data_IF_096018709633
#
_entry.id   IF_096018709633
#
_cell.length_a   1.000
_cell.length_b   1.000
_cell.length_c   1.000
_cell.angle_alpha   90.00
_cell.angle_beta   90.00
_cell.angle_gamma   90.00
#
_symmetry.space_group_name_H-M   'P 1'
#
loop_
_entity.id
_entity.type
_entity.pdbx_description
1 polymer ?
#
# COMPACT_ATOMS: atom_id res chain seq x y z
N UNK A 1 28.77 -7.02 9.43
CA UNK A 1 28.22 -6.99 8.47
C UNK A 1 26.77 -7.85 9.10
N UNK A 2 25.65 -7.42 9.01
CA UNK A 2 24.22 -8.12 10.07
C UNK A 2 24.29 -9.44 9.05
N UNK A 3 24.12 -10.62 9.82
CA UNK A 3 23.67 -11.80 9.54
C UNK A 3 22.71 -11.94 8.47
N UNK A 4 22.68 -13.19 7.62
CA UNK A 4 22.12 -12.92 6.21
C UNK A 4 20.57 -13.07 6.98
N UNK A 5 19.19 -12.75 6.41
CA UNK A 5 18.17 -12.74 6.86
C UNK A 5 17.84 -13.73 7.26
N UNK A 6 16.94 -14.82 8.11
CA UNK A 6 16.25 -15.99 7.93
C UNK A 6 15.52 -15.92 6.68
N UNK A 7 16.20 -17.36 5.69
CA UNK A 7 15.09 -17.81 4.57
C UNK A 7 13.32 -17.40 4.66
N UNK A 8 13.13 -17.73 6.09
CA UNK A 8 11.85 -18.21 6.36
C UNK A 8 11.01 -16.72 6.35
N UNK A 9 11.57 -15.69 6.41
CA UNK A 9 11.15 -14.65 6.12
C UNK A 9 10.40 -14.40 4.76
N UNK A 10 11.33 -14.88 3.59
CA UNK A 10 10.45 -14.47 2.22
C UNK A 10 9.18 -15.82 2.04
N UNK A 11 8.96 -16.74 3.07
CA UNK A 11 7.73 -17.81 2.49
C UNK A 11 6.58 -17.20 2.58
N UNK A 12 6.76 -16.41 3.78
CA UNK A 12 4.67 -15.37 3.62
C UNK A 12 4.77 -14.55 2.51
N UNK A 13 5.76 -14.45 1.84
CA UNK A 13 5.27 -13.11 0.71
C UNK A 13 4.85 -13.68 -0.62
N UNK A 14 3.86 -13.04 -1.38
CA UNK A 14 3.51 -13.84 -2.18
C UNK A 14 4.20 -13.74 -3.69
N UNK A 15 5.33 -12.96 -3.44
CA UNK A 15 6.47 -13.40 -4.72
C UNK A 15 6.67 -14.81 -4.49
N UNK A 16 7.32 -15.02 -3.29
CA UNK A 16 8.26 -16.15 -3.19
C UNK A 16 7.13 -17.58 -2.72
N UNK A 17 5.84 -17.87 -3.21
CA UNK A 17 4.70 -18.62 -2.50
C UNK A 17 4.85 -20.00 -3.25
N UNK A 18 4.83 -21.14 -2.78
CA UNK A 18 5.47 -22.24 -3.37
C UNK A 18 7.03 -22.88 -3.13
N UNK A 19 7.88 -21.58 -3.11
CA UNK A 19 9.15 -22.11 -3.74
C UNK A 19 9.84 -23.28 -1.77
N UNK A 20 10.52 -23.97 -2.58
CA UNK A 20 11.09 -24.85 -1.46
C UNK A 20 12.17 -24.32 -0.86
N UNK A 21 12.84 -24.99 0.23
CA UNK A 21 14.07 -24.19 1.62
C UNK A 21 14.93 -23.38 0.40
N UNK A 22 15.53 -24.19 -0.32
CA UNK A 22 16.76 -23.92 -0.83
C UNK A 22 16.97 -23.03 -2.01
N UNK A 23 15.39 -22.45 -2.43
CA UNK A 23 15.11 -21.57 -3.53
C UNK A 23 15.37 -20.71 -2.68
N UNK A 24 14.43 -20.34 -1.75
CA UNK A 24 14.23 -19.52 -0.73
C UNK A 24 15.77 -19.02 -0.02
N UNK A 25 16.58 -19.68 0.48
CA UNK A 25 17.87 -19.44 0.45
C UNK A 25 18.92 -18.59 -0.16
N UNK A 26 18.66 -18.99 -1.17
CA UNK A 26 19.51 -18.71 -2.21
C UNK A 26 18.96 -16.98 -3.13
N UNK A 27 17.79 -16.97 -2.60
CA UNK A 27 17.09 -15.74 -3.12
C UNK A 27 17.40 -14.83 -2.29
N UNK A 28 17.76 -15.49 -0.95
CA UNK A 28 17.83 -14.58 0.77
C UNK A 28 19.48 -14.16 0.24
N UNK A 29 20.17 -15.12 0.19
CA UNK A 29 21.54 -14.59 -0.29
C UNK A 29 21.98 -13.42 -1.19
N UNK A 30 20.99 -13.48 -2.40
CA UNK A 30 21.00 -12.26 -3.45
C UNK A 30 20.51 -11.18 -2.75
N UNK A 31 19.61 -11.02 -1.66
CA UNK A 31 19.39 -9.67 -1.22
C UNK A 31 20.07 -9.00 -0.03
N UNK A 32 20.02 -7.43 -0.38
CA UNK A 32 20.78 -6.64 0.72
C UNK A 32 19.76 -6.31 1.72
N UNK A 33 19.90 -6.14 2.87
CA UNK A 33 19.14 -5.59 3.73
C UNK A 33 19.41 -4.06 3.87
N UNK A 34 17.98 -3.25 4.08
CA UNK A 34 18.15 -1.93 3.78
C UNK A 34 17.37 -0.98 5.23
N UNK A 35 17.55 -0.40 5.98
CA UNK A 35 17.10 0.60 6.72
C UNK A 35 16.67 1.76 6.66
N UNK A 36 15.27 2.45 6.98
CA UNK A 36 14.86 3.46 6.08
C UNK A 36 14.35 4.08 7.73
N UNK A 37 14.42 5.39 7.86
CA UNK A 37 13.49 6.21 8.55
C UNK A 37 12.74 6.62 8.21
N UNK A 38 11.34 7.13 8.79
CA UNK A 38 10.15 7.84 8.58
C UNK A 38 10.82 9.15 7.60
N UNK A 39 10.57 9.15 6.79
CA UNK A 39 10.47 10.32 5.95
C UNK A 39 11.08 10.16 4.40
N UNK A 40 11.83 9.13 4.85
CA UNK A 40 13.03 9.21 3.63
C UNK A 40 12.54 8.22 2.45
N UNK A 41 12.65 8.97 1.36
CA UNK A 41 12.63 8.05 0.06
C UNK A 41 13.29 6.50 0.06
N UNK A 42 12.87 6.12 -0.53
CA UNK A 42 13.80 4.39 -0.96
C UNK A 42 13.78 4.31 -2.45
N UNK A 43 13.12 5.23 -2.88
CA UNK A 43 13.76 5.61 -4.47
C UNK A 43 12.91 6.79 -5.08
N UNK A 44 13.09 7.40 -6.18
CA UNK A 44 12.77 8.57 -6.55
C UNK A 44 12.30 8.26 -7.76
N UNK A 45 10.71 8.72 -8.31
CA UNK A 45 10.07 8.92 -9.55
C UNK A 45 11.47 9.46 -10.83
N UNK A 46 11.53 9.01 -11.85
CA UNK A 46 12.06 9.09 -13.05
C UNK A 46 13.96 8.73 -12.41
N UNK A 47 13.96 7.96 -11.30
CA UNK A 47 15.30 7.45 -11.31
C UNK A 47 15.24 5.91 -11.85
N UNK A 48 16.42 5.27 -12.28
CA UNK A 48 16.92 4.29 -13.18
C UNK A 48 16.69 2.92 -12.30
N UNK A 49 15.98 2.12 -12.34
CA UNK A 49 15.35 1.14 -11.60
C UNK A 49 16.74 0.00 -11.81
N UNK A 50 17.38 0.34 -10.36
CA UNK A 50 18.29 -0.49 -9.97
C UNK A 50 18.37 -1.54 -9.26
N UNK A 51 16.91 -2.16 -8.66
CA UNK A 51 16.40 -2.68 -7.78
C UNK A 51 15.27 -2.94 -7.62
N UNK A 52 15.04 -4.50 -7.38
CA UNK A 52 13.16 -4.68 -6.64
C UNK A 52 13.34 -4.73 -5.07
N UNK A 53 12.28 -4.75 -4.26
CA UNK A 53 12.41 -4.67 -3.28
C UNK A 53 11.23 -4.76 -2.66
N UNK A 54 11.28 -5.67 -1.16
CA UNK A 54 10.44 -6.59 -0.40
C UNK A 54 10.40 -5.71 0.92
N UNK A 55 8.98 -5.04 1.75
CA UNK A 55 9.08 -4.87 2.64
C UNK A 55 8.80 -5.60 3.79
N UNK A 56 9.87 -6.08 5.14
CA UNK A 56 9.86 -6.15 5.74
C UNK A 56 9.30 -5.98 7.47
N UNK A 57 9.38 -4.37 7.37
CA UNK A 57 8.79 -3.91 8.15
C UNK A 57 8.79 -2.88 8.22
N UNK A 58 7.68 -2.58 8.71
CA UNK A 58 6.93 -0.69 8.38
C UNK A 58 5.99 -0.75 7.73
N UNK A 59 6.27 0.47 6.84
CA UNK A 59 5.20 1.10 5.69
C UNK A 59 5.72 2.23 5.00
N UNK A 60 5.44 1.73 3.60
CA UNK A 60 6.32 2.49 2.40
C UNK A 60 4.88 3.36 1.59
N UNK A 61 4.95 4.42 1.66
CA UNK A 61 3.72 5.50 0.36
C UNK A 61 4.45 5.07 -0.68
N UNK A 62 3.78 4.48 -1.88
CA UNK A 62 3.91 5.07 -3.15
C UNK A 62 3.03 5.88 -4.06
N UNK A 63 3.65 6.99 -4.39
CA UNK A 63 3.35 8.89 -4.41
C UNK A 63 3.91 8.89 -5.77
N UNK A 64 2.76 9.09 -7.16
CA UNK A 64 2.88 9.94 -7.86
C UNK A 64 3.24 11.08 -8.36
N UNK A 65 4.00 11.87 -8.76
CA UNK A 65 3.74 13.68 -8.90
C UNK A 65 3.43 13.64 -10.53
N UNK A 66 3.05 14.83 -10.69
CA UNK A 66 2.68 15.12 -11.81
C UNK A 66 2.86 16.53 -11.99
N UNK A 67 3.57 16.81 -13.39
CA UNK A 67 4.02 18.08 -13.83
C UNK A 67 3.73 19.52 -13.32
N UNK A 68 2.44 19.21 -12.51
CA UNK A 68 1.97 20.87 -12.16
C UNK A 68 2.03 20.39 -10.83
N UNK A 69 3.03 19.78 -10.22
CA UNK A 69 3.43 19.05 -8.65
C UNK A 69 2.56 18.86 -7.89
N UNK A 70 0.94 18.20 -8.27
CA UNK A 70 0.18 17.35 -7.66
C UNK A 70 0.04 15.82 -7.72
N UNK A 71 0.19 15.58 -6.34
CA UNK A 71 0.59 14.61 -5.90
C UNK A 71 -0.27 13.32 -5.98
N UNK A 72 -0.60 11.94 -6.43
CA UNK A 72 -1.76 11.24 -6.00
C UNK A 72 -0.83 9.47 -5.61
N UNK A 73 -1.60 9.84 -4.16
CA UNK A 73 -0.83 8.70 -3.56
C UNK A 73 -1.61 6.91 -4.09
N UNK A 74 -0.89 6.17 -4.92
CA UNK A 74 -0.78 5.50 -5.78
C UNK A 74 -1.25 3.98 -4.62
N UNK A 75 -0.57 3.70 -3.70
CA UNK A 75 -0.76 2.64 -2.51
C UNK A 75 0.14 2.69 -1.22
N UNK A 76 -0.12 2.42 -0.34
CA UNK A 76 0.36 1.98 0.91
C UNK A 76 1.25 0.34 0.34
N UNK A 77 2.41 0.09 0.78
CA UNK A 77 2.68 -1.13 0.74
C UNK A 77 3.36 -1.39 1.95
N UNK A 78 2.70 -2.76 2.50
CA UNK A 78 2.80 -3.36 3.85
C UNK A 78 4.23 -4.31 3.79
N UNK A 79 4.30 -4.92 4.94
CA UNK A 79 5.39 -5.94 5.45
C UNK A 79 4.77 -7.12 4.57
N UNK A 80 5.60 -7.69 3.86
CA UNK A 80 5.51 -8.85 2.76
C UNK A 80 5.21 -8.73 1.75
N UNK A 81 5.06 -7.52 1.18
CA UNK A 81 4.83 -6.81 0.08
C UNK A 81 6.12 -6.22 -1.26
N UNK A 82 6.22 -6.71 -2.16
CA UNK A 82 6.91 -6.37 -3.13
C UNK A 82 6.66 -5.08 -3.34
N UNK A 83 7.76 -4.25 -3.99
CA UNK A 83 7.45 -2.60 -4.72
C UNK A 83 9.07 -2.56 -5.45
N UNK A 84 8.95 -1.20 -6.30
CA UNK A 84 9.95 -1.34 -7.49
C UNK A 84 10.02 -2.22 -8.46
N UNK A 85 9.98 -3.25 -8.60
CA UNK A 85 10.04 -4.72 -9.12
C UNK A 85 9.77 -4.65 -10.72
N UNK A 86 8.33 -3.94 -10.55
CA UNK A 86 7.89 -3.88 -12.38
C UNK A 86 8.76 -2.83 -12.83
N UNK A 87 9.43 -2.14 -12.26
CA UNK A 87 10.05 -0.77 -13.43
C UNK A 87 12.02 -1.30 -13.86
N UNK A 88 12.05 -3.06 -13.52
CA UNK A 88 13.31 -3.72 -13.90
C UNK A 88 12.76 -4.29 -15.26
N UNK A 89 11.38 -4.70 -15.35
CA UNK A 89 10.89 -5.32 -16.53
C UNK A 89 10.04 -3.99 -17.73
N UNK A 90 10.01 -3.34 -17.29
CA UNK A 90 9.54 -1.93 -18.25
C UNK A 90 10.24 -1.14 -19.26
N UNK A 91 10.31 0.19 -19.18
CA UNK A 91 11.51 1.03 -19.15
C UNK A 91 12.53 1.29 -18.41
N UNK A 92 12.04 0.43 -17.59
CA UNK A 92 14.25 0.69 -16.35
C UNK A 92 14.23 1.79 -15.38
N UNK A 93 12.35 2.75 -15.24
CA UNK A 93 12.68 3.75 -14.66
C UNK A 93 11.51 3.63 -13.35
N UNK A 94 11.77 4.03 -12.42
CA UNK A 94 10.48 4.27 -11.10
C UNK A 94 9.40 5.43 -11.72
N UNK A 95 8.04 4.71 -11.83
CA UNK A 95 7.30 5.20 -12.18
C UNK A 95 6.29 6.74 -11.53
N UNK A 96 7.19 5.94 -9.97
CA UNK A 96 6.58 6.87 -8.67
C UNK A 96 7.52 7.41 -7.28
N UNK A 97 7.68 7.82 -6.64
CA UNK A 97 8.37 8.08 -5.28
C UNK A 97 8.06 6.71 -4.47
N UNK A 98 8.72 6.20 -3.80
CA UNK A 98 8.68 5.41 -2.56
C UNK A 98 9.37 6.03 -1.49
N UNK A 99 8.43 6.42 -0.50
CA UNK A 99 8.35 7.30 0.44
C UNK A 99 8.43 6.21 2.07
N UNK A 100 9.08 5.98 2.81
CA UNK A 100 8.71 5.25 3.93
C UNK A 100 8.23 6.35 5.04
N UNK A 101 6.98 5.92 5.69
CA UNK A 101 5.77 6.77 6.08
C UNK A 101 5.77 6.18 7.72
N UNK A 102 6.84 5.36 8.04
CA UNK A 102 7.33 4.65 9.24
C UNK A 102 8.85 4.13 9.03
N UNK A 103 9.24 3.72 10.26
CA UNK A 103 10.49 3.41 10.04
C UNK A 103 10.37 1.93 9.40
N UNK A 104 11.31 1.43 8.44
CA UNK A 104 11.27 0.65 7.48
C UNK A 104 12.21 -0.50 7.43
N UNK A 105 12.45 -1.56 7.38
CA UNK A 105 13.32 -2.89 7.04
C UNK A 105 12.94 -3.29 6.08
N UNK A 106 13.42 -3.10 4.49
CA UNK A 106 13.67 -3.70 3.66
C UNK A 106 14.49 -4.71 3.02
N UNK A 107 14.28 -5.76 2.31
CA UNK A 107 15.13 -6.33 1.47
C UNK A 107 15.23 -5.65 -0.03
N UNK A 108 16.36 -5.74 -0.51
CA UNK A 108 16.56 -5.44 -1.92
C UNK A 108 17.13 -6.19 -2.82
N UNK A 109 17.07 -6.23 -4.46
CA UNK A 109 17.45 -7.36 -5.02
C UNK A 109 17.76 -6.43 -6.23
N UNK A 110 19.16 -6.86 -6.62
CA UNK A 110 19.71 -5.83 -7.70
C UNK A 110 18.91 -6.25 -8.96
N UNK A 111 18.49 -5.48 -9.83
CA UNK A 111 17.71 -6.14 -10.95
C UNK A 111 18.13 -7.47 -11.94
N UNK A 112 19.41 -7.59 -11.82
CA UNK A 112 19.89 -8.38 -12.57
C UNK A 112 20.23 -9.99 -11.47
N UNK A 113 20.08 -9.82 -10.70
CA UNK A 113 19.27 -11.63 -9.40
C UNK A 113 18.23 -11.24 -9.46
N UNK A 114 17.14 -10.09 -9.90
CA UNK A 114 15.90 -10.62 -10.19
C UNK A 114 15.47 -11.20 -11.14
N UNK A 115 16.31 -10.43 -12.75
CA UNK A 115 15.87 -11.65 -13.68
C UNK A 115 16.32 -12.86 -13.25
N UNK A 116 17.48 -12.96 -13.32
CA UNK A 116 18.74 -14.15 -12.46
C UNK A 116 17.18 -15.26 -12.44
N UNK A 117 17.13 -14.84 -10.91
CA UNK A 117 16.02 -15.58 -9.83
C UNK A 117 14.69 -16.04 -10.32
N UNK A 118 14.03 -15.22 -11.67
CA UNK A 118 12.76 -15.36 -12.37
C UNK A 118 13.27 -16.35 -13.77
N UNK A 119 14.16 -16.58 -14.02
CA UNK A 119 14.59 -17.31 -15.22
C UNK A 119 14.92 -18.70 -14.75
N UNK A 120 15.42 -18.92 -13.31
CA UNK A 120 15.88 -20.32 -12.90
C UNK A 120 14.71 -20.29 -11.98
N UNK A 121 13.92 -20.17 -11.64
CA UNK A 121 12.48 -20.18 -10.85
C UNK A 121 11.84 -19.60 -11.40
N UNK A 122 10.82 -20.49 -12.58
CA UNK A 122 10.02 -19.91 -13.33
C UNK A 122 8.97 -19.86 -12.67
N UNK A 123 8.42 -20.04 -11.41
CA UNK A 123 7.12 -19.81 -10.59
C UNK A 123 7.41 -18.49 -9.52
N UNK A 124 8.47 -17.87 -9.77
CA UNK A 124 8.88 -16.61 -9.04
C UNK A 124 7.99 -15.65 -10.21
N UNK A 125 8.33 -15.88 -11.44
CA UNK A 125 7.86 -14.73 -12.64
C UNK A 125 6.02 -15.03 -12.68
N UNK A 126 5.70 -16.32 -12.13
CA UNK A 126 4.21 -16.38 -12.56
C UNK A 126 3.69 -15.96 -11.17
N UNK A 127 4.01 -15.75 -10.43
CA UNK A 127 3.66 -14.94 -9.31
C UNK A 127 3.39 -13.74 -9.31
N UNK A 128 4.83 -13.12 -9.42
CA UNK A 128 4.82 -11.72 -9.69
C UNK A 128 3.50 -11.63 -11.13
N UNK A 129 3.36 -12.13 -12.07
CA UNK A 129 2.60 -12.11 -13.04
C UNK A 129 1.14 -12.08 -12.34
N UNK A 130 0.70 -12.69 -11.26
CA UNK A 130 -0.28 -12.70 -10.42
C UNK A 130 -0.79 -11.15 -9.61
N UNK A 131 0.50 -11.09 -9.05
CA UNK A 131 0.80 -9.78 -8.59
C UNK A 131 0.30 -8.52 -8.98
N UNK A 132 0.85 -8.08 -10.32
CA UNK A 132 0.50 -7.25 -10.94
C UNK A 132 -0.87 -7.53 -11.68
N UNK A 133 -1.36 -8.98 -12.08
CA UNK A 133 -2.90 -8.66 -12.17
C UNK A 133 -3.91 -8.29 -10.84
N UNK A 134 -3.63 -8.29 -9.51
CA UNK A 134 -4.54 -7.70 -8.63
C UNK A 134 -4.35 -6.45 -8.80
N UNK A 135 -3.15 -5.87 -9.06
CA UNK A 135 -2.88 -4.24 -8.64
C UNK A 135 -3.55 -3.67 -9.66
N UNK A 136 -3.38 -4.10 -11.11
CA UNK A 136 -4.63 -3.90 -12.25
C UNK A 136 -5.60 -3.80 -11.80
N UNK A 137 -6.47 -5.28 -11.44
CA UNK A 137 -8.08 -4.79 -10.85
C UNK A 137 -7.97 -3.58 -9.92
N UNK A 138 -7.10 -3.52 -8.73
CA UNK A 138 -7.11 -2.38 -8.14
C UNK A 138 -7.25 -0.95 -8.45
N UNK A 139 -5.93 -1.33 -9.91
CA UNK A 139 -6.28 0.53 -10.03
C UNK A 139 -7.44 0.59 -10.97
N UNK A 140 -7.81 -0.55 -12.18
CA UNK A 140 -9.29 -0.54 -12.64
C UNK A 140 -10.33 0.35 -11.88
N UNK A 141 -10.70 -0.84 -10.99
CA UNK A 141 -11.42 -0.22 -9.35
C UNK A 141 -11.28 1.07 -9.48
N UNK A 142 -10.60 1.58 -9.08
CA UNK A 142 -10.51 3.04 -8.44
C UNK A 142 -10.38 4.40 -9.43
N UNK A 143 -9.82 3.94 -10.65
CA UNK A 143 -10.60 4.22 -12.03
C UNK A 143 -11.84 4.80 -12.21
N UNK A 144 -12.92 3.58 -12.30
CA UNK A 144 -14.10 3.65 -12.09
C UNK A 144 -14.42 4.17 -10.58
N UNK A 145 -14.36 4.05 -9.36
CA UNK A 145 -15.07 4.64 -8.12
C UNK A 145 -14.08 6.39 -8.83
N UNK A 146 -13.17 6.85 -8.80
CA UNK A 146 -13.12 8.21 -9.86
C UNK A 146 -13.98 8.98 -10.61
N UNK A 147 -14.37 7.74 -11.66
CA UNK A 147 -15.68 8.39 -12.76
C UNK A 147 -16.25 8.28 -12.40
N UNK A 148 -17.28 8.17 -11.01
CA UNK A 148 -18.57 7.77 -11.15
C UNK A 148 -19.10 7.95 -9.57
N UNK A 149 -18.53 8.10 -8.80
CA UNK A 149 -18.80 7.82 -7.35
C UNK A 149 -18.68 9.51 -6.78
N UNK A 150 -19.69 9.83 -6.08
CA UNK A 150 -19.44 10.95 -4.63
C UNK A 150 -18.18 10.66 -4.09
N UNK A 151 -17.46 11.81 -3.42
CA UNK A 151 -16.56 11.96 -2.43
C UNK A 151 -16.53 11.07 -1.98
N UNK A 152 -17.20 11.16 -0.54
CA UNK A 152 -17.96 10.84 0.63
C UNK A 152 -17.44 8.64 0.24
N UNK A 153 -18.23 8.59 -0.61
CA UNK A 153 -17.85 6.97 -0.74
C UNK A 153 -16.27 6.74 -1.39
N UNK A 154 -16.02 7.28 -2.30
CA UNK A 154 -14.29 7.11 -2.73
C UNK A 154 -13.22 7.19 -1.03
N UNK A 155 -13.82 8.24 -0.64
CA UNK A 155 -13.01 8.16 1.16
C UNK A 155 -13.39 6.97 1.44
N UNK A 156 -14.60 6.39 1.65
CA UNK A 156 -15.02 5.43 2.49
C UNK A 156 -14.63 4.08 2.08
N UNK A 157 -14.18 4.32 0.55
CA UNK A 157 -14.06 2.97 -0.12
C UNK A 157 -12.19 2.80 0.41
N UNK A 158 -11.27 4.26 0.21
CA UNK A 158 -10.06 4.14 0.67
C UNK A 158 -9.89 3.74 1.69
N UNK A 159 -10.46 4.19 2.81
CA UNK A 159 -10.65 3.53 4.18
C UNK A 159 -10.57 2.45 4.76
N UNK A 160 -11.60 1.75 3.86
CA UNK A 160 -11.99 0.28 3.99
C UNK A 160 -10.56 -0.73 3.90
N UNK A 161 -10.08 -0.11 2.34
CA UNK A 161 -8.95 -0.77 1.79
C UNK A 161 -7.67 -0.96 2.97
N UNK A 162 -7.59 0.34 3.33
CA UNK A 162 -6.75 0.47 4.40
C UNK A 162 -6.65 -0.48 5.73
N UNK A 163 -8.26 -0.56 6.18
CA UNK A 163 -8.09 -1.32 7.35
C UNK A 163 -8.34 -2.90 7.03
N UNK A 164 -8.29 -3.24 5.49
CA UNK A 164 -7.93 -4.70 5.52
C UNK A 164 -6.65 -5.15 5.10
N UNK A 165 -5.49 -3.85 4.97
CA UNK A 165 -4.45 -4.02 4.87
C UNK A 165 -3.28 -4.31 6.09
N UNK A 166 -3.75 -2.82 7.24
CA UNK A 166 -3.43 -2.24 8.11
C UNK A 166 -3.89 -1.99 9.25
N UNK A 167 -5.25 -2.77 9.16
CA UNK A 167 -6.32 -3.01 10.50
C UNK A 167 -5.59 -3.76 11.56
N UNK A 168 -5.90 -2.72 12.65
CA UNK A 168 -5.31 -3.54 13.70
C UNK A 168 -6.50 -3.49 14.82
N UNK A 169 -7.53 -4.04 15.48
CA UNK A 169 -8.38 -4.20 16.51
C UNK A 169 -7.61 -3.50 17.95
N UNK A 170 -8.55 -2.31 18.11
CA UNK A 170 -8.44 -2.04 19.47
C UNK A 170 -9.80 -1.44 20.23
N UNK A 171 -9.69 -1.18 21.36
CA UNK A 171 -10.88 -1.68 22.06
C UNK A 171 -12.24 -0.65 21.65
N UNK A 172 -11.46 0.49 20.59
CA UNK A 172 -12.57 1.77 20.39
C UNK A 172 -13.04 1.18 18.91
N UNK A 173 -11.96 0.19 17.97
CA UNK A 173 -12.60 -0.17 16.93
C UNK A 173 -11.70 -0.62 16.28
N UNK A 174 -11.39 0.00 14.71
CA UNK A 174 -9.89 -0.64 13.72
C UNK A 174 -9.33 0.07 13.71
N UNK A 175 -8.35 0.33 14.03
CA UNK A 175 -7.07 1.04 13.57
C UNK A 175 -6.50 1.06 11.99
N UNK A 176 -5.33 2.32 11.88
CA UNK A 176 -5.14 2.14 10.65
C UNK A 176 -3.61 2.18 11.35
N UNK A 177 -3.14 0.87 11.22
CA UNK A 177 -1.51 0.73 12.17
C UNK A 177 -0.67 1.55 12.01
N UNK A 178 -0.43 2.58 11.08
CA UNK A 178 0.25 3.69 10.53
C UNK A 178 -0.18 5.30 9.93
N UNK A 179 0.87 6.01 10.45
CA UNK A 179 0.32 7.26 10.28
C UNK A 179 0.18 7.91 9.08
N UNK A 180 -1.53 7.91 8.92
CA UNK A 180 -2.07 8.29 8.24
C UNK A 180 -2.44 9.47 7.96
N UNK A 181 -2.31 10.92 7.57
CA UNK A 181 -2.80 12.48 7.52
C UNK A 181 -4.02 11.95 6.69
N UNK A 182 -4.86 13.23 6.38
CA UNK A 182 -5.91 13.79 5.92
C UNK A 182 -5.10 14.22 4.66
N UNK A 183 -4.34 14.55 4.13
CA UNK A 183 -3.67 15.08 2.98
C UNK A 183 -2.90 13.79 2.17
N UNK A 184 -3.25 12.76 3.06
CA UNK A 184 -2.70 11.52 2.09
C UNK A 184 -4.24 10.83 1.50
N UNK A 185 -4.83 10.73 2.29
CA UNK A 185 -6.32 10.22 1.67
C UNK A 185 -6.76 11.19 0.69
N UNK A 186 -6.75 12.67 0.80
CA UNK A 186 -7.34 13.69 -0.97
C UNK A 186 -6.42 12.87 -1.43
N UNK A 187 -4.68 12.59 -1.64
CA UNK A 187 -4.29 12.05 -2.91
C UNK A 187 -4.56 10.77 -3.09
N UNK A 188 -4.99 10.04 -2.22
CA UNK A 188 -5.72 8.68 -2.52
C UNK A 188 -7.16 8.53 -3.56
N UNK A 189 -7.42 9.68 -2.94
CA UNK A 189 -9.37 10.10 -3.72
C UNK A 189 -9.69 11.05 -4.81
N UNK A 190 -8.63 11.39 -4.97
CA UNK A 190 -8.67 12.18 -5.88
C UNK A 190 -10.10 13.53 -5.50
N UNK A 191 -9.42 13.98 -4.54
CA UNK A 191 -10.11 15.89 -3.59
C UNK A 191 -9.50 16.40 -2.83
N UNK A 192 -10.16 17.13 -2.92
CA UNK A 192 -8.97 18.41 -1.85
C UNK A 192 -9.11 18.22 -0.63
N UNK A 193 -7.88 18.46 0.39
CA UNK A 193 -7.55 17.96 1.57
C UNK A 193 -8.86 18.70 2.51
N UNK A 194 -9.37 20.08 2.04
CA UNK A 194 -10.98 20.64 2.68
C UNK A 194 -11.84 19.92 2.73
N UNK A 195 -12.07 19.37 1.17
CA UNK A 195 -13.45 18.12 1.26
C UNK A 195 -13.10 16.71 2.36
N UNK A 196 -12.03 16.21 2.17
CA UNK A 196 -11.52 14.74 3.55
C UNK A 196 -11.77 15.55 4.71
N UNK A 197 -11.11 16.82 4.80
CA UNK A 197 -10.95 17.34 6.41
C UNK A 197 -13.18 17.85 6.71
N UNK A 198 -13.57 17.69 6.03
CA UNK A 198 -15.03 18.45 6.36
C UNK A 198 -15.48 16.61 6.64
N UNK A 199 -15.53 15.95 5.43
CA UNK A 199 -16.40 14.69 5.11
C UNK A 199 -15.58 13.76 6.82
N UNK A 200 -14.32 13.91 7.38
CA UNK A 200 -14.24 12.80 8.55
C UNK A 200 -14.21 13.86 9.22
N UNK A 201 -14.28 14.97 9.69
CA UNK A 201 -15.10 15.47 10.77
C UNK A 201 -17.00 15.18 11.24
N UNK A 202 -17.27 15.45 10.04
CA UNK A 202 -18.75 15.22 9.73
C UNK A 202 -18.88 13.66 10.48
N UNK A 203 -18.01 12.40 9.97
CA UNK A 203 -17.91 11.20 10.22
C UNK A 203 -17.87 11.07 11.86
N UNK A 204 -16.91 11.73 12.43
CA UNK A 204 -16.71 11.94 13.78
C UNK A 204 -17.09 12.35 14.73
N UNK A 205 -18.58 13.32 14.04
CA UNK A 205 -19.68 13.61 15.01
C UNK A 205 -20.66 12.49 14.86
N UNK A 206 -21.02 11.95 13.64
CA UNK A 206 -21.52 10.79 13.60
C UNK A 206 -20.94 9.57 15.04
N UNK A 207 -19.76 9.87 15.04
CA UNK A 207 -18.85 8.31 15.94
C UNK A 207 -18.42 6.94 14.89
N UNK A 208 -18.75 7.29 13.91
CA UNK A 208 -18.20 6.46 12.33
C UNK A 208 -16.92 6.43 12.21
N UNK A 209 -15.71 7.42 12.86
CA UNK A 209 -14.63 6.85 12.88
C UNK A 209 -13.95 8.12 13.66
N UNK A 210 -12.59 7.82 13.76
CA UNK A 210 -11.98 8.93 15.06
C UNK A 210 -10.81 9.44 14.49
N UNK A 211 -10.63 10.79 14.00
CA UNK A 211 -9.38 10.95 13.48
C UNK A 211 -8.32 11.63 14.15
N UNK A 212 -7.50 11.67 14.57
CA UNK A 212 -6.21 12.42 15.47
C UNK A 212 -5.52 12.90 14.57
N UNK A 213 -4.25 13.33 15.18
CA UNK A 213 -2.98 13.68 14.45
C UNK A 213 -2.32 12.56 14.05
N UNK A 214 -2.65 12.05 12.86
CA UNK A 214 -2.35 10.98 11.51
C UNK A 214 -2.73 9.89 12.12
N UNK A 215 -3.95 9.49 13.00
CA UNK A 215 -4.66 8.20 13.35
C UNK A 215 -5.73 8.45 12.86
N UNK A 216 -6.08 7.12 12.27
CA UNK A 216 -7.76 6.74 11.93
C UNK A 216 -8.11 5.36 12.73
N UNK A 217 -9.62 5.27 13.61
CA UNK A 217 -9.79 4.73 13.70
C UNK A 217 -11.06 4.37 13.13
N UNK A 218 -11.97 3.01 12.87
CA UNK A 218 -12.97 3.03 12.48
C UNK A 218 -13.95 2.53 13.74
N UNK A 219 -14.50 3.42 14.13
CA UNK A 219 -15.30 3.25 15.34
C UNK A 219 -16.98 2.48 14.83
N UNK A 220 -17.27 2.20 13.76
CA UNK A 220 -18.75 1.72 12.71
C UNK A 220 -18.27 1.13 11.29
N UNK A 221 -17.52 0.59 11.73
CA UNK A 221 -17.03 -0.69 10.25
C UNK A 221 -18.21 -0.89 9.18
N UNK A 222 -19.48 -1.08 9.66
CA UNK A 222 -20.81 -1.03 8.98
C UNK A 222 -21.24 0.39 8.70
N UNK A 223 -21.11 1.26 9.53
CA UNK A 223 -21.48 2.23 8.68
C UNK A 223 -21.26 2.99 7.97
N UNK A 224 -19.34 2.64 7.66
CA UNK A 224 -18.67 2.97 6.65
C UNK A 224 -18.49 2.33 5.33
N UNK A 225 -19.40 0.96 5.70
CA UNK A 225 -19.60 0.29 4.54
C UNK A 225 -21.03 0.64 3.67
N UNK A 226 -22.11 0.91 4.80
CA UNK A 226 -22.91 1.58 4.10
C UNK A 226 -23.01 2.56 2.91
N UNK A 227 -21.69 3.72 3.60
CA UNK A 227 -21.55 4.99 2.97
C UNK A 227 -20.97 4.35 1.83
N UNK A 228 -19.47 3.54 1.89
CA UNK A 228 -18.67 3.01 0.28
C UNK A 228 -20.25 2.40 -0.50
N UNK A 229 -20.69 1.55 0.25
CA UNK A 229 -21.43 0.84 -0.84
C UNK A 229 -23.21 1.73 -1.25
N UNK A 230 -23.04 2.76 -0.67
CA UNK A 230 -24.32 3.51 -0.59
C UNK A 230 -25.76 3.31 -0.76
N UNK A 231 -25.80 2.42 0.59
CA UNK A 231 -26.74 1.92 0.73
C UNK A 231 -27.59 2.90 1.79
N UNK A 232 -28.73 2.25 1.93
CA UNK A 232 -29.58 3.14 3.04
C UNK A 232 -29.67 2.87 4.07
N UNK A 233 -29.72 4.50 4.97
CA UNK A 233 -29.17 4.61 6.28
C UNK A 233 -30.42 3.74 6.79
N UNK A 234 -29.90 2.51 8.19
CA UNK A 234 -30.77 1.93 8.57
C UNK A 234 -31.82 2.75 9.41
N UNK A 235 -31.74 4.11 9.65
CA UNK A 235 -32.69 5.21 10.67
C UNK A 235 -33.87 5.64 9.40
N UNK A 236 -33.60 5.39 8.47
CA UNK A 236 -35.08 5.88 7.13
C UNK A 236 -36.31 5.17 7.55
N UNK A 237 -36.51 3.98 8.40
CA UNK A 237 -37.50 3.61 8.53
C UNK A 237 -38.43 3.89 9.66
N UNK A 238 -38.61 4.89 10.03
CA UNK A 238 -39.61 4.91 11.40
C UNK A 238 -40.69 6.25 10.57
N UNK A 239 -41.69 5.77 9.52
CA UNK A 239 -42.91 6.49 9.50
C UNK A 239 -43.81 5.54 9.97
#
# INVERSE_FOLDING_TARGET
MPPPPDPAILRGMPLFAGLDAETLAEAVALARPRLHVRGTAVFSQGEAAAAGHALIDGRVKIVQTGPDGQQVVMRFIGPGEMFGTLAIFTDGFYPADAVAVADCVELSWPAAAMTELMDRHPAIARNALSIVGGRLRELQNRLREVATERVERRIAHALLRLVRHAGRRVEAGVEIDFPLSRQDVAEMTGTTLHTVSRTLSAWESQGIVESGRQQVVIRKPHALVAIAEDLPSPAAKRD
#
